data_IF_155831413855
#
_entry.id   IF_155831413855
#
_cell.length_a   1.000
_cell.length_b   1.000
_cell.length_c   1.000
_cell.angle_alpha   90.00
_cell.angle_beta   90.00
_cell.angle_gamma   90.00
#
_symmetry.space_group_name_H-M   'P 1'
#
loop_
_entity.id
_entity.type
_entity.pdbx_description
1 polymer ?
#
# COMPACT_ATOMS: atom_id res chain seq x y z
N UNK A 1 -22.04 -64.75 9.99
CA UNK A 1 -22.20 -64.33 8.72
C UNK A 1 -21.13 -62.47 9.07
N UNK A 2 -20.07 -62.19 8.38
CA UNK A 2 -19.77 -60.97 8.07
C UNK A 2 -20.83 -60.05 7.61
N UNK A 3 -21.35 -58.75 8.04
CA UNK A 3 -22.40 -57.92 8.11
C UNK A 3 -21.34 -56.97 6.55
N UNK A 4 -22.49 -57.00 5.40
CA UNK A 4 -21.33 -56.44 4.38
C UNK A 4 -21.56 -54.69 4.70
N UNK A 5 -20.19 -54.49 4.77
CA UNK A 5 -19.68 -52.83 5.27
C UNK A 5 -19.52 -52.11 4.17
N UNK A 6 -20.69 -51.01 3.54
CA UNK A 6 -20.08 -49.99 2.56
C UNK A 6 -19.15 -48.94 2.66
N UNK A 7 -18.80 -48.94 1.57
CA UNK A 7 -16.94 -48.39 1.87
C UNK A 7 -17.36 -47.32 0.79
N UNK A 8 -16.40 -46.20 1.19
CA UNK A 8 -16.07 -44.89 0.20
C UNK A 8 -15.19 -45.37 -1.18
N UNK A 9 -15.29 -44.60 -1.99
CA UNK A 9 -14.59 -44.84 -3.40
C UNK A 9 -12.80 -45.03 -3.27
N UNK A 10 -12.37 -45.11 -1.94
CA UNK A 10 -11.16 -45.63 -1.97
C UNK A 10 -10.79 -46.58 -1.27
N UNK A 11 -12.17 -47.51 -1.16
CA UNK A 11 -12.52 -49.09 -1.28
C UNK A 11 -11.72 -49.41 0.07
N UNK A 12 -11.52 -48.20 1.64
CA UNK A 12 -11.43 -48.77 3.07
C UNK A 12 -11.82 -47.60 3.80
N UNK A 13 -12.33 -47.05 3.86
CA UNK A 13 -13.45 -45.65 4.36
C UNK A 13 -14.31 -46.02 4.85
N UNK A 14 -15.10 -46.52 5.33
CA UNK A 14 -16.49 -46.64 5.79
C UNK A 14 -17.44 -45.39 5.22
N UNK A 15 -18.66 -46.31 4.49
CA UNK A 15 -19.26 -44.96 3.69
C UNK A 15 -20.21 -43.92 4.50
N UNK A 16 -19.77 -43.90 5.83
CA UNK A 16 -20.49 -43.23 7.18
C UNK A 16 -19.68 -42.42 7.23
N UNK A 17 -18.37 -42.41 7.38
CA UNK A 17 -17.26 -42.10 7.70
C UNK A 17 -16.48 -40.84 6.31
N UNK A 18 -16.73 -41.41 5.33
CA UNK A 18 -16.75 -40.82 4.01
C UNK A 18 -17.79 -40.18 3.81
N UNK A 19 -19.09 -40.09 4.10
CA UNK A 19 -20.04 -39.08 4.10
C UNK A 19 -20.51 -38.81 5.19
N UNK A 20 -19.41 -38.28 5.97
CA UNK A 20 -19.59 -37.66 7.35
C UNK A 20 -19.36 -36.00 6.53
N UNK A 21 -20.00 -35.07 7.39
CA UNK A 21 -19.16 -33.66 7.61
C UNK A 21 -17.78 -33.24 7.78
N UNK A 22 -17.41 -32.94 6.83
CA UNK A 22 -15.71 -32.98 6.91
C UNK A 22 -15.23 -31.38 7.20
N UNK A 23 -15.13 -30.70 7.54
CA UNK A 23 -15.31 -29.01 7.39
C UNK A 23 -13.80 -28.80 7.36
N UNK A 24 -12.74 -28.86 7.69
CA UNK A 24 -11.60 -28.87 7.70
C UNK A 24 -10.32 -29.81 7.62
N UNK A 25 -11.25 -31.32 6.83
CA UNK A 25 -10.66 -32.29 6.89
C UNK A 25 -9.95 -32.63 5.70
N UNK A 26 -9.67 -33.75 5.48
CA UNK A 26 -8.48 -34.00 4.65
C UNK A 26 -9.33 -33.83 3.03
N UNK A 27 -10.35 -33.08 2.83
CA UNK A 27 -11.35 -33.43 1.96
C UNK A 27 -11.80 -34.73 1.30
N UNK A 28 -12.85 -35.13 0.10
CA UNK A 28 -13.75 -35.64 -0.41
C UNK A 28 -12.38 -37.12 -1.04
N UNK A 29 -11.56 -37.71 -0.23
CA UNK A 29 -10.30 -38.02 -1.11
C UNK A 29 -8.77 -37.95 -0.92
N UNK A 30 -9.17 -36.78 0.29
CA UNK A 30 -7.81 -36.71 0.78
C UNK A 30 -6.26 -35.44 -0.23
N UNK A 31 -7.48 -34.54 -0.82
CA UNK A 31 -7.06 -33.40 -1.48
C UNK A 31 -6.15 -32.41 -0.21
N UNK A 32 -6.85 -32.52 0.79
CA UNK A 32 -6.51 -31.07 1.50
C UNK A 32 -5.44 -32.09 2.49
N UNK A 33 -4.89 -32.94 2.65
CA UNK A 33 -4.34 -33.85 3.01
C UNK A 33 -2.81 -33.12 3.49
N UNK A 34 -2.15 -32.27 2.33
CA UNK A 34 -1.05 -31.45 2.80
C UNK A 34 -1.63 -30.61 2.92
N UNK A 35 -2.44 -29.80 2.55
CA UNK A 35 -2.61 -28.10 2.60
C UNK A 35 -3.66 -28.23 4.79
N UNK A 36 -2.47 -27.68 5.41
CA UNK A 36 -2.66 -27.75 6.77
C UNK A 36 -1.82 -26.03 7.10
N UNK A 37 -2.32 -25.05 6.56
CA UNK A 37 -1.86 -23.59 6.81
C UNK A 37 -2.22 -23.47 8.64
N UNK A 38 -1.02 -22.96 9.22
CA UNK A 38 -0.88 -22.36 10.74
C UNK A 38 -1.85 -20.97 10.40
N UNK A 39 -3.08 -20.53 11.71
CA UNK A 39 -3.92 -19.82 11.85
C UNK A 39 -2.78 -18.43 12.56
N UNK A 40 -2.36 -17.18 11.77
CA UNK A 40 -1.78 -16.62 11.86
C UNK A 40 -2.47 -15.10 11.93
N UNK A 41 -1.59 -14.02 12.70
CA UNK A 41 -2.23 -12.89 12.42
C UNK A 41 -1.55 -12.00 11.05
N UNK A 42 -1.69 -11.56 10.22
CA UNK A 42 -1.27 -10.99 9.22
C UNK A 42 0.24 -10.27 9.51
N UNK A 43 0.85 -10.30 10.25
CA UNK A 43 2.38 -9.64 11.10
C UNK A 43 3.09 -10.90 10.76
N UNK A 44 2.54 -12.09 11.77
CA UNK A 44 3.13 -13.30 11.71
C UNK A 44 3.36 -13.88 10.33
N UNK A 45 2.11 -13.99 9.81
CA UNK A 45 2.31 -14.66 7.97
C UNK A 45 2.94 -14.01 7.07
N UNK A 46 3.51 -12.39 6.93
CA UNK A 46 4.09 -11.48 6.56
C UNK A 46 5.33 -11.18 6.72
N UNK A 47 5.54 -11.08 8.11
CA UNK A 47 6.88 -10.17 8.22
C UNK A 47 8.49 -11.38 7.76
N UNK A 48 8.37 -12.13 8.70
CA UNK A 48 9.43 -13.57 8.10
C UNK A 48 9.58 -13.52 6.64
N UNK A 49 9.04 -13.15 5.96
CA UNK A 49 9.40 -13.22 4.21
C UNK A 49 8.96 -11.87 3.32
N UNK A 50 8.70 -10.83 4.45
CA UNK A 50 8.41 -9.52 3.74
C UNK A 50 9.67 -8.88 2.91
N UNK A 51 11.10 -8.84 3.27
CA UNK A 51 11.82 -8.32 3.09
C UNK A 51 12.39 -9.49 1.37
N UNK A 52 12.61 -10.42 1.46
CA UNK A 52 12.50 -11.01 0.40
C UNK A 52 11.47 -10.68 -0.47
N UNK A 53 9.98 -10.94 -0.24
CA UNK A 53 8.76 -10.50 -1.10
C UNK A 53 9.26 -9.43 -1.97
N UNK A 54 9.73 -8.16 -1.08
CA UNK A 54 9.92 -6.70 -1.68
C UNK A 54 11.30 -6.69 -2.19
N UNK A 55 11.97 -7.87 -2.00
CA UNK A 55 13.48 -7.63 -2.77
C UNK A 55 12.89 -8.77 -4.52
N UNK A 56 12.40 -9.58 -4.19
CA UNK A 56 11.44 -10.35 -5.11
C UNK A 56 10.28 -9.30 -6.33
N UNK A 57 9.49 -8.29 -5.93
CA UNK A 57 9.24 -7.32 -6.04
C UNK A 57 9.98 -6.19 -7.15
N UNK A 58 10.78 -5.78 -6.86
CA UNK A 58 11.81 -5.05 -6.73
C UNK A 58 12.71 -5.43 -8.57
N UNK A 59 12.97 -6.38 -8.20
CA UNK A 59 13.84 -7.29 -9.00
C UNK A 59 12.78 -7.49 -10.35
N UNK A 60 11.43 -8.48 -10.58
CA UNK A 60 10.59 -8.05 -11.06
C UNK A 60 10.13 -7.04 -11.98
N UNK A 61 9.68 -5.89 -11.05
CA UNK A 61 9.93 -4.57 -12.03
C UNK A 61 11.12 -3.86 -12.63
N UNK A 62 12.23 -4.04 -12.30
CA UNK A 62 13.42 -3.94 -13.02
C UNK A 62 13.69 -4.67 -14.12
N UNK A 63 13.68 -6.03 -14.24
CA UNK A 63 13.60 -6.49 -14.99
C UNK A 63 12.56 -7.61 -16.15
N UNK A 64 11.56 -6.80 -15.85
CA UNK A 64 10.30 -7.58 -17.07
C UNK A 64 9.82 -6.46 -17.55
N UNK A 65 9.73 -6.33 -18.96
CA UNK A 65 8.69 -5.49 -19.27
C UNK A 65 7.83 -5.11 -19.27
N UNK A 66 7.00 -6.67 -19.25
CA UNK A 66 5.06 -6.23 -18.26
C UNK A 66 5.12 -5.70 -17.11
N UNK A 67 5.83 -6.16 -15.69
CA UNK A 67 5.63 -5.56 -14.84
C UNK A 67 6.00 -4.05 -14.80
N UNK A 68 7.22 -3.60 -15.34
CA UNK A 68 7.76 -2.21 -15.55
C UNK A 68 7.04 -1.28 -16.15
N UNK A 69 6.08 -1.59 -17.31
CA UNK A 69 4.94 -0.98 -18.20
C UNK A 69 3.94 -0.61 -17.23
N UNK A 70 3.30 -2.01 -16.43
CA UNK A 70 2.15 -2.27 -15.80
C UNK A 70 2.02 -0.59 -14.16
N UNK A 71 3.39 -0.77 -14.41
CA UNK A 71 3.70 0.30 -12.79
C UNK A 71 3.57 1.62 -13.72
N UNK A 72 4.04 1.79 -14.95
CA UNK A 72 4.11 3.10 -15.54
C UNK A 72 2.81 3.18 -16.23
N UNK A 73 1.85 2.36 -16.54
CA UNK A 73 0.39 2.77 -16.33
C UNK A 73 -0.59 3.00 -15.32
N UNK A 74 -0.48 2.47 -14.41
CA UNK A 74 -0.48 2.88 -12.52
C UNK A 74 -0.42 3.88 -12.21
N UNK A 75 0.53 5.02 -12.59
CA UNK A 75 0.92 6.15 -12.63
C UNK A 75 0.45 7.22 -13.44
N UNK A 76 0.23 6.91 -14.41
CA UNK A 76 -0.64 7.27 -15.43
C UNK A 76 -1.87 7.92 -15.10
N UNK A 77 -2.53 6.29 -15.11
CA UNK A 77 -3.86 6.10 -14.60
C UNK A 77 -4.99 7.20 -13.76
N UNK A 78 -3.68 6.83 -12.82
CA UNK A 78 -3.81 7.14 -10.98
C UNK A 78 -3.47 9.01 -10.92
N UNK A 79 -2.52 9.63 -11.74
CA UNK A 79 -1.94 10.28 -11.14
C UNK A 79 -2.17 11.64 -12.67
N UNK A 80 -2.04 10.90 -13.81
CA UNK A 80 -1.81 11.58 -14.95
C UNK A 80 -0.25 12.30 -15.28
N UNK A 81 -0.65 13.67 -16.26
CA UNK A 81 0.58 14.32 -16.28
C UNK A 81 0.15 15.51 -15.17
N UNK A 82 -0.52 15.78 -14.47
CA UNK A 82 -0.51 16.72 -13.87
C UNK A 82 -1.56 16.50 -12.37
N UNK A 83 -1.12 16.04 -11.09
CA UNK A 83 -1.54 16.09 -9.77
C UNK A 83 -2.53 17.57 -9.16
N UNK A 84 -3.48 17.77 -9.43
CA UNK A 84 -4.20 19.20 -9.58
C UNK A 84 -5.57 18.89 -7.64
N UNK A 85 -5.24 19.60 -7.26
CA UNK A 85 -6.08 19.95 -6.11
C UNK A 85 -7.64 20.32 -7.04
N UNK A 86 -8.42 19.93 -6.14
CA UNK A 86 -10.20 20.25 -6.37
C UNK A 86 -10.87 20.68 -5.24
N UNK A 87 -10.70 22.19 -5.43
CA UNK A 87 -11.04 22.61 -3.29
C UNK A 87 -12.68 22.88 -3.38
N UNK A 88 -13.86 22.19 -2.61
CA UNK A 88 -14.75 21.85 -2.35
C UNK A 88 -15.22 22.67 -1.15
N UNK A 89 -14.81 23.77 -0.66
CA UNK A 89 -15.24 24.57 0.80
C UNK A 89 -16.95 24.29 1.00
N UNK A 90 -17.08 23.90 2.06
CA UNK A 90 -18.82 23.34 2.63
C UNK A 90 -19.13 25.01 2.90
N UNK A 91 -19.69 25.73 1.64
CA UNK A 91 -20.11 27.29 2.04
C UNK A 91 -21.35 27.36 3.05
N UNK A 92 -22.27 26.57 2.84
CA UNK A 92 -23.40 26.92 3.45
C UNK A 92 -22.97 27.05 5.75
N UNK A 93 -21.53 25.95 5.25
CA UNK A 93 -21.32 25.70 6.49
C UNK A 93 -20.41 26.57 7.22
N UNK A 94 -19.66 27.46 6.09
CA UNK A 94 -18.86 28.73 5.98
C UNK A 94 -19.66 30.22 6.48
N UNK A 95 -21.24 29.93 6.23
CA UNK A 95 -22.04 31.12 6.34
C UNK A 95 -21.66 31.97 5.12
N UNK A 96 -20.75 31.86 3.74
CA UNK A 96 -20.17 32.81 2.62
C UNK A 96 -21.38 32.41 1.51
N UNK A 97 -21.26 33.26 0.54
CA UNK A 97 -22.44 32.83 -0.36
C UNK A 97 -21.44 31.97 -1.55
N UNK A 98 -22.32 31.21 -2.53
CA UNK A 98 -21.88 30.23 -3.08
C UNK A 98 -20.58 31.19 -4.35
N UNK A 99 -21.07 32.13 -4.65
CA UNK A 99 -20.12 32.56 -5.55
C UNK A 99 -18.73 33.37 -5.00
N UNK A 100 -18.62 33.20 -3.44
CA UNK A 100 -17.30 33.99 -2.68
C UNK A 100 -17.01 32.59 -2.50
N UNK A 101 -17.28 31.41 -2.28
CA UNK A 101 -16.41 30.08 -1.97
C UNK A 101 -15.80 29.51 -3.33
N UNK A 102 -16.55 29.64 -4.59
CA UNK A 102 -15.70 29.70 -5.94
C UNK A 102 -14.68 30.48 -6.05
N UNK A 103 -15.31 32.16 -5.81
CA UNK A 103 -13.71 32.65 -5.91
C UNK A 103 -12.61 32.22 -4.79
N UNK A 104 -12.80 31.88 -4.43
CA UNK A 104 -11.87 31.66 -2.86
C UNK A 104 -11.12 29.85 -3.64
N UNK A 105 -11.97 29.11 -3.96
CA UNK A 105 -11.30 27.89 -4.40
C UNK A 105 -10.48 28.06 -5.20
N UNK A 106 -10.60 29.47 -6.08
CA UNK A 106 -9.82 29.41 -7.65
C UNK A 106 -8.76 30.52 -6.88
N UNK A 107 -8.90 31.05 -6.09
CA UNK A 107 -7.51 31.51 -4.88
C UNK A 107 -6.34 30.39 -4.88
N UNK A 108 -7.33 29.34 -3.93
CA UNK A 108 -6.78 28.20 -3.02
C UNK A 108 -6.15 27.67 -4.49
N UNK A 109 -6.48 27.21 -4.95
CA UNK A 109 -6.21 26.22 -6.19
C UNK A 109 -4.99 26.84 -7.06
N UNK A 110 -5.12 28.21 -7.09
CA UNK A 110 -3.81 28.90 -8.04
C UNK A 110 -1.95 29.02 -6.70
N UNK A 111 -2.68 29.50 -5.59
CA UNK A 111 -1.52 29.21 -4.86
C UNK A 111 -1.48 27.76 -4.17
N UNK A 112 -1.88 26.78 -4.41
CA UNK A 112 -1.50 25.34 -4.49
C UNK A 112 -1.08 24.71 -5.60
N UNK A 113 -1.24 25.33 -6.49
CA UNK A 113 0.11 25.02 -8.31
C UNK A 113 1.01 25.90 -7.85
N UNK A 114 0.77 26.89 -7.18
CA UNK A 114 2.56 27.62 -7.52
C UNK A 114 3.52 27.18 -6.68
N UNK A 115 2.94 26.57 -5.25
CA UNK A 115 3.27 26.17 -4.60
C UNK A 115 4.12 24.26 -4.48
N UNK A 116 2.90 23.28 -4.98
CA UNK A 116 2.98 22.24 -5.61
C UNK A 116 3.62 22.11 -7.05
N UNK A 117 3.88 22.98 -7.48
CA UNK A 117 4.66 22.85 -9.40
C UNK A 117 5.47 24.02 -9.67
N UNK A 118 6.09 24.21 -8.02
CA UNK A 118 7.09 25.50 -8.21
C UNK A 118 8.65 24.72 -9.26
N UNK A 119 9.13 25.39 -9.91
CA UNK A 119 10.33 24.88 -10.53
C UNK A 119 11.42 24.08 -9.96
N UNK A 120 11.49 25.25 -8.17
CA UNK A 120 12.59 24.89 -7.65
C UNK A 120 12.45 23.83 -6.54
N UNK A 121 11.14 23.48 -6.78
CA UNK A 121 10.33 22.02 -6.34
C UNK A 121 10.89 22.50 -4.45
N UNK A 122 10.08 23.34 -4.01
CA UNK A 122 9.73 24.30 -2.83
C UNK A 122 9.39 22.79 -1.63
N UNK A 123 8.37 22.02 -2.21
CA UNK A 123 7.66 20.91 -1.79
C UNK A 123 8.29 19.73 -1.18
N UNK A 124 9.54 19.60 -2.19
CA UNK A 124 10.47 18.68 -1.43
C UNK A 124 11.58 19.29 -0.81
N UNK A 125 11.86 18.44 0.26
CA UNK A 125 13.20 18.83 1.33
C UNK A 125 14.10 18.24 0.41
N UNK A 126 14.37 17.60 -0.57
CA UNK A 126 15.53 17.44 -1.20
C UNK A 126 15.46 18.36 -2.45
N UNK A 127 14.46 18.82 -2.28
CA UNK A 127 14.36 20.17 -3.76
C UNK A 127 15.08 19.42 -5.03
N UNK A 128 14.27 18.19 -5.35
CA UNK A 128 14.59 17.63 -5.89
C UNK A 128 12.86 17.36 -7.45
N UNK A 129 12.05 17.46 -6.91
CA UNK A 129 10.65 16.75 -7.08
C UNK A 129 9.55 17.74 -7.12
N UNK A 130 8.39 18.24 -8.36
CA UNK A 130 7.34 18.83 -7.52
C UNK A 130 6.25 17.74 -6.70
N UNK A 131 5.26 18.02 -6.41
CA UNK A 131 4.68 17.29 -5.69
C UNK A 131 3.93 16.21 -6.82
N UNK A 132 3.25 16.41 -7.85
CA UNK A 132 3.27 15.39 -9.14
C UNK A 132 4.34 14.54 -9.20
N UNK A 133 5.06 14.76 -9.01
CA UNK A 133 6.15 13.66 -9.33
C UNK A 133 6.38 12.54 -7.36
N UNK A 134 6.29 13.46 -6.74
CA UNK A 134 6.05 13.03 -5.25
C UNK A 134 4.62 11.82 -5.12
N UNK A 135 3.79 12.54 -5.78
CA UNK A 135 2.75 11.20 -5.88
C UNK A 135 2.76 10.27 -6.62
N UNK A 136 3.40 10.46 -8.05
CA UNK A 136 3.80 9.58 -9.03
C UNK A 136 4.64 8.28 -8.20
N UNK A 137 5.81 8.86 -7.47
CA UNK A 137 6.71 7.94 -6.80
C UNK A 137 6.29 7.60 -5.70
N UNK A 138 4.73 7.64 -5.04
CA UNK A 138 4.50 7.16 -4.32
C UNK A 138 3.31 6.14 -5.13
N UNK A 139 2.69 6.06 -5.86
CA UNK A 139 1.93 5.53 -6.63
C UNK A 139 2.86 4.30 -6.95
N UNK A 140 3.78 4.31 -7.55
CA UNK A 140 4.83 3.17 -8.05
C UNK A 140 5.36 2.85 -6.42
N UNK A 141 5.62 3.06 -5.43
CA UNK A 141 6.19 2.28 -4.58
C UNK A 141 5.37 1.54 -4.20
N UNK A 142 3.88 1.72 -3.93
CA UNK A 142 3.00 1.37 -3.14
C UNK A 142 2.40 0.19 -3.93
N UNK A 143 2.79 0.27 -5.58
CA UNK A 143 2.43 -1.01 -6.69
C UNK A 143 3.78 -2.00 -6.65
N UNK A 144 4.23 -2.34 -6.04
CA UNK A 144 5.59 -3.00 -5.62
C UNK A 144 6.04 -3.51 -4.42
N UNK A 145 6.29 -2.26 -3.31
CA UNK A 145 6.39 -2.55 -2.37
C UNK A 145 5.25 -2.88 -1.06
N UNK A 146 4.06 -2.57 -1.61
CA UNK A 146 2.98 -2.30 -0.72
C UNK A 146 2.73 -0.85 0.24
N UNK A 147 3.57 -0.21 0.62
CA UNK A 147 4.22 0.59 1.46
C UNK A 147 4.70 1.94 1.21
N UNK A 148 4.32 2.89 1.51
CA UNK A 148 5.28 4.50 1.08
C UNK A 148 5.00 5.25 2.80
N UNK A 149 6.56 5.38 2.75
CA UNK A 149 6.98 6.60 4.16
C UNK A 149 7.24 7.90 3.67
N UNK A 150 6.85 8.92 4.48
CA UNK A 150 6.89 10.43 3.97
C UNK A 150 6.75 11.04 5.26
N UNK A 151 8.30 11.25 5.47
CA UNK A 151 8.22 12.53 6.52
C UNK A 151 7.85 13.71 6.26
N UNK A 152 7.00 14.46 7.05
CA UNK A 152 6.71 15.68 6.86
C UNK A 152 7.73 16.74 7.57
N UNK A 153 8.15 17.79 7.11
CA UNK A 153 9.63 18.51 7.11
C UNK A 153 8.77 20.31 7.33
N UNK A 154 9.60 21.33 8.05
CA UNK A 154 9.11 22.12 8.42
C UNK A 154 10.19 23.02 7.49
N UNK A 155 10.01 24.37 6.70
CA UNK A 155 11.24 25.23 6.44
C UNK A 155 11.24 25.95 7.30
N UNK A 156 12.25 26.61 7.99
CA UNK A 156 12.62 27.76 9.51
C UNK A 156 12.99 28.92 9.12
N UNK A 157 13.27 28.99 7.68
CA UNK A 157 13.83 29.86 6.76
C UNK A 157 13.12 31.09 6.59
N UNK A 158 13.79 32.20 7.22
CA UNK A 158 12.60 33.49 6.97
C UNK A 158 11.77 33.60 5.20
N UNK A 159 11.13 34.40 5.44
CA UNK A 159 10.45 35.23 3.89
C UNK A 159 9.87 34.26 2.83
N UNK A 160 9.59 32.68 3.38
CA UNK A 160 9.51 32.10 2.61
C UNK A 160 7.59 31.89 2.92
N UNK A 161 6.49 31.94 1.87
CA UNK A 161 5.21 31.89 2.60
C UNK A 161 4.78 30.65 2.65
N UNK A 162 4.76 29.44 1.89
CA UNK A 162 4.72 27.98 2.55
C UNK A 162 5.86 26.94 2.83
N UNK A 163 5.98 27.03 4.09
CA UNK A 163 7.46 26.38 4.63
C UNK A 163 6.71 24.38 4.87
N UNK A 164 5.21 24.23 4.34
CA UNK A 164 5.24 22.41 4.84
C UNK A 164 6.23 22.06 3.76
N UNK A 165 6.74 20.99 3.99
CA UNK A 165 7.61 20.02 3.04
C UNK A 165 7.57 18.43 3.54
N UNK A 166 7.93 18.07 2.21
CA UNK A 166 8.09 16.26 2.83
C UNK A 166 9.41 15.91 2.11
N UNK A 167 9.53 14.64 2.75
CA UNK A 167 10.89 14.14 2.22
C UNK A 167 10.46 12.62 1.58
N UNK A 168 10.17 11.88 0.56
CA UNK A 168 9.88 10.44 1.07
C UNK A 168 11.53 9.81 1.58
N UNK A 169 11.32 9.08 1.85
CA UNK A 169 11.75 7.96 2.61
C UNK A 169 11.08 6.41 1.95
N UNK A 170 12.25 5.96 1.37
CA UNK A 170 12.24 4.54 0.92
C UNK A 170 11.49 3.21 2.46
N UNK A 171 10.65 2.49 1.78
CA UNK A 171 9.86 2.02 3.59
C UNK A 171 11.59 1.00 3.42
N UNK A 172 12.24 0.54 2.72
CA UNK A 172 13.37 0.06 2.98
C UNK A 172 14.27 0.03 4.09
N UNK A 173 13.90 1.89 4.29
CA UNK A 173 14.60 1.90 5.59
C UNK A 173 14.10 2.28 7.00
N UNK A 174 13.16 1.12 6.77
CA UNK A 174 12.19 1.81 7.99
C UNK A 174 12.41 0.23 8.90
N UNK A 175 13.55 0.33 9.83
CA UNK A 175 13.56 -0.62 10.99
C UNK A 175 13.55 -0.89 12.31
N UNK A 176 13.32 -1.68 12.96
CA UNK A 176 13.54 -1.58 14.65
C UNK A 176 14.29 -1.12 14.82
N UNK A 177 14.68 0.16 15.95
CA UNK A 177 16.21 0.71 16.66
C UNK A 177 17.06 -0.69 16.60
N UNK A 178 18.27 -0.27 16.08
CA UNK A 178 19.19 -1.15 16.06
C UNK A 178 19.13 -2.39 15.37
N UNK A 179 18.03 -2.43 14.59
CA UNK A 179 17.76 -3.63 13.68
C UNK A 179 17.48 -4.96 15.08
N UNK A 180 16.98 -4.60 16.01
CA UNK A 180 16.38 -4.94 17.62
C UNK A 180 15.36 -5.90 16.95
N UNK A 181 14.94 -7.56 17.39
CA UNK A 181 13.81 -8.34 17.04
C UNK A 181 12.28 -7.82 17.24
N UNK A 182 11.35 -7.97 16.95
CA UNK A 182 10.02 -7.03 17.32
C UNK A 182 9.64 -7.45 18.29
N UNK A 183 8.76 -6.22 18.51
CA UNK A 183 8.36 -6.59 20.25
C UNK A 183 6.80 -6.21 20.20
N UNK A 184 6.26 -6.12 21.19
CA UNK A 184 4.52 -6.05 21.20
C UNK A 184 4.47 -4.79 20.97
N UNK A 185 5.42 -3.11 20.86
CA UNK A 185 5.34 -2.19 20.86
C UNK A 185 6.14 -1.25 19.09
N UNK A 186 6.56 -2.16 18.79
CA UNK A 186 7.43 -1.73 17.24
C UNK A 186 7.94 -3.26 17.08
N UNK A 187 7.44 -3.04 15.62
CA UNK A 187 7.79 -4.49 14.60
C UNK A 187 7.53 -3.59 13.49
N UNK A 188 8.70 -4.47 12.56
CA UNK A 188 9.06 -3.97 11.21
C UNK A 188 9.46 -2.20 11.36
N UNK A 189 9.94 -1.51 12.60
CA UNK A 189 10.05 -0.26 12.70
C UNK A 189 8.69 0.50 12.54
N UNK A 190 7.49 0.10 12.72
CA UNK A 190 6.42 0.93 13.15
C UNK A 190 5.79 0.39 14.73
#
# INVERSE_FOLDING_TARGET
>A
MKTPALLGPDGRTSLREYAGYHGGGHGFGGQLRGWQPQSESPDAALLPNFARGNARADDLVRNNGYAANAIQLHQDHIVGSFFRLSHRPSWRFLGISEEDARAFSREVESAWKEFAEDDNCFIDAERKRTFTMMIREGVAMHSFNGELCVQPAWDSSPGRLFRTQFKMVSPKRISNPNNTGDTRNCRAGV
#
